data_IF_780419270476
#
_entry.id   IF_780419270476
#
_cell.length_a   1.000
_cell.length_b   1.000
_cell.length_c   1.000
_cell.angle_alpha   90.00
_cell.angle_beta   90.00
_cell.angle_gamma   90.00
#
_symmetry.space_group_name_H-M   'P 1'
#
loop_
_entity.id
_entity.type
_entity.pdbx_description
1 polymer ?
#
# COMPACT_ATOMS: atom_id res chain seq x y z
N UNK A 1 16.18 -3.38 -10.23
CA UNK A 1 15.33 -2.11 -10.40
C UNK A 1 14.99 -2.73 -8.83
N UNK A 2 15.46 -1.96 -7.85
CA UNK A 2 14.62 -1.84 -6.33
C UNK A 2 14.29 -0.44 -6.31
N UNK A 3 13.21 -0.33 -6.40
CA UNK A 3 11.91 0.84 -5.52
C UNK A 3 11.65 1.86 -6.73
N UNK A 4 10.94 1.30 -8.06
CA UNK A 4 10.84 2.46 -8.79
C UNK A 4 9.42 2.60 -9.14
N UNK A 5 8.63 1.90 -7.95
CA UNK A 5 7.08 1.37 -8.09
C UNK A 5 6.52 1.69 -6.48
N UNK A 6 5.44 2.59 -5.99
CA UNK A 6 4.96 2.58 -4.63
C UNK A 6 4.51 1.08 -4.54
N UNK A 7 4.86 1.22 -2.80
CA UNK A 7 4.14 0.10 -1.94
C UNK A 7 2.54 0.53 -2.17
N UNK A 8 2.03 1.50 -2.07
CA UNK A 8 0.83 2.61 -2.05
C UNK A 8 0.21 2.90 -3.10
N UNK A 9 -0.51 2.30 -4.08
CA UNK A 9 -0.77 2.72 -5.05
C UNK A 9 -2.45 2.80 -5.37
N UNK A 10 -3.42 3.86 -5.69
CA UNK A 10 -4.22 3.63 -5.54
C UNK A 10 -4.74 3.36 -7.24
N UNK A 11 -4.20 3.13 -8.38
CA UNK A 11 -4.79 3.34 -9.54
C UNK A 11 -3.93 1.67 -9.67
N UNK A 12 -2.85 1.60 -9.46
CA UNK A 12 -2.15 0.13 -9.78
C UNK A 12 -2.63 -0.85 -9.35
N UNK A 13 -2.57 -0.82 -7.48
CA UNK A 13 -2.73 -1.61 -6.37
C UNK A 13 -4.23 -1.79 -5.52
N UNK A 14 -4.82 -0.35 -6.02
CA UNK A 14 -6.14 -0.31 -5.50
C UNK A 14 -6.04 -0.32 -3.99
N UNK A 15 -4.76 -0.10 -2.58
CA UNK A 15 -4.40 -0.33 -1.58
C UNK A 15 -4.33 0.40 -0.84
N UNK A 16 -4.85 1.53 -1.13
CA UNK A 16 -4.82 3.09 -0.32
C UNK A 16 -6.07 3.32 0.41
N UNK A 17 -6.47 2.41 0.99
CA UNK A 17 -7.74 2.92 2.51
C UNK A 17 -8.21 1.61 3.04
N UNK A 18 -8.50 1.98 4.18
CA UNK A 18 -8.55 1.36 5.52
C UNK A 18 -9.79 2.02 6.16
N UNK A 19 -10.22 1.46 7.33
CA UNK A 19 -10.62 1.87 8.47
C UNK A 19 -10.74 2.06 10.22
N UNK A 20 -11.07 2.97 10.54
CA UNK A 20 -10.62 3.10 12.11
C UNK A 20 -11.67 2.65 12.64
N UNK A 21 -12.37 2.03 13.58
CA UNK A 21 -13.39 2.02 14.68
C UNK A 21 -13.41 2.95 15.96
N UNK A 22 -13.85 3.77 15.93
CA UNK A 22 -13.32 4.49 17.15
C UNK A 22 -14.64 4.45 18.17
N UNK A 23 -14.12 4.33 19.69
CA UNK A 23 -15.85 4.80 20.50
C UNK A 23 -16.40 6.18 20.89
N UNK A 24 -17.42 5.63 21.11
CA UNK A 24 -18.31 7.13 20.84
C UNK A 24 -19.63 6.81 22.00
N UNK A 25 -20.38 7.91 22.37
CA UNK A 25 -21.50 7.41 23.45
C UNK A 25 -22.10 6.37 23.01
N UNK A 26 -21.90 5.46 24.21
CA UNK A 26 -23.20 3.65 24.03
C UNK A 26 -23.15 3.13 22.75
N UNK A 27 -21.54 3.57 22.07
CA UNK A 27 -21.62 3.12 20.32
C UNK A 27 -20.09 3.33 20.08
N UNK A 28 -20.31 3.37 18.87
CA UNK A 28 -18.97 3.11 17.92
C UNK A 28 -19.14 4.15 16.47
N UNK A 29 -17.83 5.01 16.16
CA UNK A 29 -17.99 5.81 14.58
C UNK A 29 -16.39 4.79 14.03
N UNK A 30 -16.61 5.16 12.75
CA UNK A 30 -15.90 4.89 11.57
C UNK A 30 -15.43 6.27 11.31
N UNK A 31 -13.57 6.05 11.22
CA UNK A 31 -12.74 7.00 10.34
C UNK A 31 -12.18 6.39 9.45
N UNK A 32 -12.75 6.48 7.79
CA UNK A 32 -11.76 6.06 7.31
C UNK A 32 -10.63 6.73 7.00
N UNK A 33 -9.19 6.08 6.67
CA UNK A 33 -8.02 6.43 6.45
C UNK A 33 -7.86 6.28 4.88
N UNK A 34 -7.38 7.17 4.30
CA UNK A 34 -7.21 6.80 2.67
C UNK A 34 -5.85 7.56 2.69
N UNK A 35 -4.70 6.92 2.45
CA UNK A 35 -3.30 6.67 1.89
C UNK A 35 -3.05 7.68 0.72
N UNK A 36 -2.41 8.22 -0.01
CA UNK A 36 -1.95 9.11 -0.92
C UNK A 36 -1.14 8.15 -1.45
N UNK A 37 -0.74 8.04 -2.78
CA UNK A 37 0.18 7.28 -3.63
C UNK A 37 1.73 7.26 -2.99
N UNK A 38 2.38 6.76 -2.45
CA UNK A 38 4.01 6.54 -1.98
C UNK A 38 4.34 5.60 -1.05
N UNK A 39 5.55 5.28 -0.73
CA UNK A 39 6.25 4.34 -0.11
C UNK A 39 5.60 5.05 1.33
N UNK A 40 5.57 3.97 1.94
CA UNK A 40 5.08 4.01 3.54
C UNK A 40 5.81 2.73 4.14
N UNK A 41 6.50 2.93 5.35
CA UNK A 41 6.54 1.85 6.48
C UNK A 41 5.41 2.19 7.21
N UNK A 42 5.62 1.63 8.75
CA UNK A 42 4.67 1.21 9.58
C UNK A 42 4.33 2.48 10.25
N UNK A 43 5.63 3.67 10.40
CA UNK A 43 5.56 4.73 11.02
C UNK A 43 4.33 5.75 10.39
N UNK A 44 5.21 5.92 9.19
CA UNK A 44 4.09 6.47 8.04
C UNK A 44 2.72 6.26 7.96
N UNK A 45 2.22 4.98 8.25
CA UNK A 45 0.79 4.52 8.67
C UNK A 45 0.40 4.68 9.62
N UNK A 46 1.22 4.68 10.78
CA UNK A 46 0.76 5.31 12.21
C UNK A 46 0.44 6.71 11.65
N UNK A 47 1.57 7.80 11.32
CA UNK A 47 1.23 9.17 11.59
C UNK A 47 0.15 9.39 10.21
N UNK A 48 -0.56 8.77 9.63
CA UNK A 48 -1.61 8.64 8.56
C UNK A 48 -3.12 8.46 9.18
N UNK A 49 -2.37 7.31 10.37
CA UNK A 49 -3.80 7.22 11.26
C UNK A 49 -4.32 8.05 12.17
N UNK A 50 -3.11 8.76 12.90
CA UNK A 50 -2.78 9.96 13.92
C UNK A 50 -3.63 11.03 13.10
N UNK A 51 -3.40 11.50 11.80
CA UNK A 51 -3.86 12.40 11.12
C UNK A 51 -5.25 12.58 10.76
N UNK A 52 -5.72 11.11 10.59
CA UNK A 52 -7.09 11.41 9.78
C UNK A 52 -8.05 11.35 11.38
N UNK A 53 -7.99 10.87 12.47
CA UNK A 53 -8.21 10.47 13.45
C UNK A 53 -8.39 11.94 14.53
N UNK A 54 -7.40 12.67 14.15
CA UNK A 54 -7.51 14.31 14.58
C UNK A 54 -8.02 15.05 13.41
N UNK A 55 -8.58 15.20 12.38
CA UNK A 55 -8.85 15.78 11.25
C UNK A 55 -10.65 15.13 11.48
N UNK A 56 -10.99 14.06 11.96
CA UNK A 56 -12.67 13.55 12.12
C UNK A 56 -12.76 14.75 13.55
N UNK A 57 -11.80 15.20 14.51
CA UNK A 57 -11.77 15.32 16.18
C UNK A 57 -12.34 14.43 16.93
N UNK A 58 -11.69 13.06 16.60
CA UNK A 58 -11.22 12.08 17.19
C UNK A 58 -9.80 11.59 18.00
N UNK A 59 -9.26 12.83 18.39
CA UNK A 59 -8.19 13.34 18.87
C UNK A 59 -7.88 13.05 19.94
N UNK A 60 -6.97 12.48 20.99
CA UNK A 60 -7.29 12.29 22.57
C UNK A 60 -6.45 13.47 23.18
N UNK A 61 -6.88 14.01 24.08
CA UNK A 61 -6.87 15.09 24.71
C UNK A 61 -5.42 15.22 24.80
N UNK A 62 -4.21 16.32 24.20
CA UNK A 62 -3.02 16.76 24.94
C UNK A 62 -2.65 17.28 26.01
N UNK A 63 -4.02 17.94 26.95
CA UNK A 63 -3.06 18.02 27.72
C UNK A 63 -4.16 17.78 29.21
N UNK A 64 -3.51 17.70 30.10
CA UNK A 64 -3.96 17.40 31.51
C UNK A 64 -5.46 17.61 31.60
N UNK A 65 -6.45 17.35 32.16
CA UNK A 65 -7.50 18.00 32.93
C UNK A 65 -7.20 19.64 33.90
N UNK A 66 -7.34 20.70 33.53
CA UNK A 66 -7.23 21.81 34.74
C UNK A 66 -8.25 20.66 35.70
N UNK A 67 -7.72 21.93 37.08
CA UNK A 67 -8.51 20.91 38.09
C UNK A 67 -9.84 21.53 38.39
N UNK A 68 -10.40 19.97 38.19
CA UNK A 68 -11.87 20.22 38.25
C UNK A 68 -12.47 18.74 37.34
N UNK A 69 -11.51 17.64 36.71
CA UNK A 69 -11.86 16.49 36.27
C UNK A 69 -12.47 16.45 34.71
N UNK A 70 -12.83 17.50 34.30
CA UNK A 70 -13.37 18.01 33.07
C UNK A 70 -12.32 17.92 31.70
N UNK A 71 -12.73 16.79 31.02
CA UNK A 71 -11.59 17.22 29.70
C UNK A 71 -12.75 18.36 28.89
N UNK A 72 -11.43 19.48 28.56
CA UNK A 72 -12.41 20.39 27.51
C UNK A 72 -11.85 19.58 26.04
N UNK A 73 -13.43 19.30 25.55
CA UNK A 73 -13.69 18.81 24.38
C UNK A 73 -13.51 19.74 23.24
N UNK A 74 -12.97 18.65 22.04
CA UNK A 74 -12.70 19.89 20.91
C UNK A 74 -13.86 20.69 20.94
N UNK A 75 -13.68 22.01 19.70
CA UNK A 75 -14.82 22.90 19.46
C UNK A 75 -16.30 21.66 18.28
N UNK A 76 -15.23 21.25 17.32
CA UNK A 76 -16.17 20.56 16.30
C UNK A 76 -15.52 19.35 16.58
N UNK A 77 -16.54 18.28 15.64
CA UNK A 77 -15.93 17.26 14.97
C UNK A 77 -16.50 15.78 16.60
N UNK A 78 -15.76 14.51 16.17
CA UNK A 78 -16.67 13.64 17.10
C UNK A 78 -16.66 13.74 18.59
N UNK A 79 -15.37 14.03 18.80
CA UNK A 79 -16.35 13.79 20.45
C UNK A 79 -16.24 15.19 20.60
N UNK A 80 -16.62 16.57 20.15
CA UNK A 80 -17.02 17.70 20.48
C UNK A 80 -18.35 17.62 20.89
N UNK A 81 -19.16 18.80 21.60
CA UNK A 81 -20.07 18.69 21.91
C UNK A 81 -21.60 18.45 21.17
N UNK A 82 -21.79 18.98 20.01
CA UNK A 82 -22.76 18.92 18.79
C UNK A 82 -22.25 17.67 17.99
N UNK A 83 -21.32 17.09 18.13
CA UNK A 83 -20.88 15.55 17.50
C UNK A 83 -21.16 14.36 18.51
N UNK A 84 -20.70 13.24 18.60
CA UNK A 84 -21.07 11.75 18.70
C UNK A 84 -20.92 11.52 20.44
N UNK A 85 -20.03 12.67 20.67
CA UNK A 85 -19.20 12.74 22.18
C UNK A 85 -18.42 11.57 22.25
N UNK A 86 -17.90 11.52 23.67
CA UNK A 86 -17.17 10.95 24.14
C UNK A 86 -17.28 9.95 25.10
N UNK A 87 -16.59 8.96 24.59
CA UNK A 87 -17.03 6.90 24.87
C UNK A 87 -17.87 6.95 26.47
N UNK A 88 -19.22 6.55 27.01
CA UNK A 88 -19.42 6.17 27.96
C UNK A 88 -18.96 5.12 28.52
N UNK A 89 -18.62 3.99 27.75
CA UNK A 89 -17.74 2.74 28.47
C UNK A 89 -16.58 2.53 28.03
N UNK A 90 -15.52 2.25 28.48
CA UNK A 90 -14.44 1.38 28.20
C UNK A 90 -14.13 0.67 26.97
N UNK A 91 -14.05 0.82 25.61
CA UNK A 91 -13.56 0.31 24.65
C UNK A 91 -12.32 0.75 23.67
N UNK A 92 -11.44 0.02 23.43
CA UNK A 92 -10.39 0.10 22.57
C UNK A 92 -10.89 0.43 21.47
N UNK A 93 -10.03 0.99 20.76
CA UNK A 93 -10.12 1.31 18.93
C UNK A 93 -9.62 0.10 18.70
N UNK A 94 -10.33 0.04 16.93
CA UNK A 94 -10.22 -1.31 16.36
C UNK A 94 -9.82 -0.34 14.67
N UNK A 95 -8.96 -1.70 13.86
CA UNK A 95 -8.58 -1.50 12.86
C UNK A 95 -9.60 -2.26 11.87
N UNK A 96 -10.36 -1.66 11.27
CA UNK A 96 -10.95 -2.52 10.17
C UNK A 96 -10.49 -2.57 8.97
N UNK A 97 -10.56 -4.18 8.17
CA UNK A 97 -9.42 -3.97 6.86
C UNK A 97 -10.98 -4.43 6.27
N UNK A 98 -11.46 -3.37 5.35
CA UNK A 98 -12.36 -3.75 4.33
C UNK A 98 -11.92 -3.19 2.90
N UNK A 99 -10.48 -3.34 2.85
CA UNK A 99 -10.01 -3.53 1.82
C UNK A 99 -9.03 -4.55 1.40
N UNK A 100 -8.90 -5.50 0.57
CA UNK A 100 -8.63 -6.77 1.26
C UNK A 100 -6.80 -6.62 0.63
N UNK A 101 -6.73 -5.76 -0.31
CA UNK A 101 -5.33 -5.02 -1.48
C UNK A 101 -4.49 -4.51 -0.18
N UNK A 102 -5.01 -3.61 0.76
CA UNK A 102 -4.34 -3.33 1.61
C UNK A 102 -4.06 -4.07 2.96
N UNK A 103 -4.88 -4.87 3.24
CA UNK A 103 -4.50 -6.26 3.92
C UNK A 103 -3.43 -7.00 3.72
N UNK A 104 -3.47 -6.91 2.46
CA UNK A 104 -1.82 -8.02 1.52
C UNK A 104 -0.78 -7.47 2.41
N UNK A 105 -0.98 -5.69 1.97
CA UNK A 105 0.74 -4.83 2.55
C UNK A 105 0.41 -4.97 3.62
N UNK A 106 -0.24 -5.53 4.87
CA UNK A 106 0.08 -5.32 6.49
C UNK A 106 -0.19 -6.68 7.17
N UNK A 107 -0.13 -7.64 5.98
CA UNK A 107 -0.28 -9.28 6.44
C UNK A 107 -1.56 -9.67 7.50
N UNK A 108 -2.29 -9.08 6.75
CA UNK A 108 -3.97 -9.10 7.78
C UNK A 108 -5.01 -9.22 7.12
N UNK A 109 -5.86 -10.35 6.82
CA UNK A 109 -7.53 -10.62 6.04
C UNK A 109 -8.22 -9.32 6.52
N UNK A 110 -9.32 -9.45 5.50
CA UNK A 110 -10.12 -8.59 5.61
C UNK A 110 -11.45 -8.91 7.02
N UNK A 111 -11.40 -7.78 7.76
CA UNK A 111 -12.26 -8.19 8.76
C UNK A 111 -11.57 -7.16 10.08
N UNK A 112 -12.55 -6.96 11.03
CA UNK A 112 -12.02 -6.28 11.94
C UNK A 112 -11.01 -6.61 13.22
N UNK A 113 -10.73 -6.06 13.51
CA UNK A 113 -8.86 -5.87 15.07
C UNK A 113 -9.26 -5.40 15.53
N UNK A 114 -9.45 -5.86 16.78
CA UNK A 114 -9.86 -7.19 17.78
C UNK A 114 -11.54 -7.71 17.01
N UNK A 115 -11.53 -8.84 16.79
CA UNK A 115 -12.92 -9.01 16.18
C UNK A 115 -14.14 -9.11 17.07
N UNK A 116 -14.13 -9.13 18.63
CA UNK A 116 -14.90 -8.66 19.51
C UNK A 116 -14.46 -7.36 20.50
N UNK A 117 -15.58 -6.24 20.36
CA UNK A 117 -15.13 -5.12 21.20
C UNK A 117 -14.67 -5.56 22.80
N UNK A 118 -13.24 -4.62 22.88
CA UNK A 118 -12.15 -5.07 23.88
C UNK A 118 -12.07 -3.74 24.91
N UNK A 119 -11.50 -4.01 25.98
CA UNK A 119 -11.78 -3.20 26.93
C UNK A 119 -10.34 -2.31 27.73
N UNK A 120 -9.63 -3.61 27.13
CA UNK A 120 -8.02 -3.46 27.12
C UNK A 120 -6.53 -3.53 25.85
N UNK A 121 -6.26 -3.36 25.83
CA UNK A 121 -5.08 -3.01 24.57
C UNK A 121 -4.83 -4.36 24.02
N UNK A 122 -5.08 -4.77 23.11
CA UNK A 122 -5.06 -6.24 22.14
C UNK A 122 -4.16 -5.73 21.53
N UNK A 123 -3.13 -6.72 20.72
CA UNK A 123 -1.90 -6.79 19.77
C UNK A 123 -2.63 -8.07 18.86
N UNK A 124 -2.43 -8.31 17.64
CA UNK A 124 -2.42 -9.16 16.98
C UNK A 124 -1.65 -9.28 15.87
N UNK A 125 -1.09 -10.24 15.62
CA UNK A 125 0.13 -10.53 14.71
C UNK A 125 -0.82 -10.98 12.97
N UNK A 126 -0.13 -10.27 12.59
CA UNK A 126 0.04 -10.95 10.72
C UNK A 126 -0.62 -12.63 11.18
N UNK A 127 -1.65 -12.40 9.90
CA UNK A 127 -2.57 -13.88 10.06
C UNK A 127 -1.93 -14.13 8.22
N UNK A 128 -1.91 -13.28 7.64
CA UNK A 128 -1.11 -13.78 6.16
C UNK A 128 0.34 -12.73 6.31
N UNK A 129 1.07 -13.39 5.16
CA UNK A 129 2.49 -13.10 5.06
C UNK A 129 2.33 -11.68 4.88
N UNK A 130 3.32 -10.49 5.00
CA UNK A 130 2.62 -8.88 4.33
C UNK A 130 3.25 -9.06 3.11
N UNK A 131 3.08 -8.01 2.51
CA UNK A 131 3.42 -8.00 0.80
C UNK A 131 3.89 -6.55 1.07
N UNK A 132 5.00 -6.18 1.56
CA UNK A 132 5.66 -4.53 1.32
C UNK A 132 6.14 -4.44 0.16
N UNK A 133 6.30 -4.88 -0.48
CA UNK A 133 5.60 -4.52 -2.18
C UNK A 133 5.13 -5.16 -3.15
N UNK A 134 3.73 -5.39 -3.73
CA UNK A 134 3.45 -5.66 -4.88
C UNK A 134 3.75 -6.59 -5.84
N UNK A 135 4.67 -6.07 -6.18
CA UNK A 135 5.66 -6.67 -7.20
C UNK A 135 7.06 -7.69 -6.73
N UNK A 136 6.97 -8.75 -6.94
CA UNK A 136 8.34 -9.07 -7.13
C UNK A 136 9.35 -9.92 -8.25
N UNK A 137 8.67 -9.54 -9.21
CA UNK A 137 9.27 -9.41 -10.22
C UNK A 137 8.83 -8.90 -11.83
N UNK A 138 9.85 -8.58 -12.56
CA UNK A 138 9.84 -7.89 -13.73
C UNK A 138 10.35 -8.41 -14.95
N UNK A 139 9.02 -8.21 -15.61
CA UNK A 139 9.54 -9.32 -17.65
C UNK A 139 9.34 -7.82 -18.14
N UNK A 140 10.63 -7.79 -18.97
CA UNK A 140 11.24 -7.06 -19.95
C UNK A 140 11.09 -7.48 -21.39
N UNK A 141 10.38 -6.89 -22.17
CA UNK A 141 9.96 -7.06 -23.25
C UNK A 141 10.78 -6.61 -24.33
N UNK A 142 10.97 -6.96 -25.76
CA UNK A 142 11.93 -5.85 -26.64
C UNK A 142 11.77 -6.41 -27.91
N UNK A 143 10.81 -5.34 -28.91
CA UNK A 143 10.39 -5.51 -30.18
C UNK A 143 11.79 -6.25 -31.12
N UNK A 144 12.70 -6.37 -30.67
CA UNK A 144 14.31 -6.38 -31.58
C UNK A 144 14.86 -7.73 -31.43
N UNK A 145 14.35 -8.07 -30.65
CA UNK A 145 15.07 -10.53 -30.19
C UNK A 145 13.97 -10.47 -31.07
N UNK A 146 14.42 -11.92 -32.22
CA UNK A 146 14.11 -12.82 -32.75
C UNK A 146 14.15 -14.09 -31.78
N UNK A 147 12.46 -14.14 -31.47
CA UNK A 147 12.18 -15.90 -30.88
C UNK A 147 11.57 -16.61 -32.06
N UNK A 148 12.70 -17.19 -32.03
CA UNK A 148 12.26 -18.55 -33.56
C UNK A 148 11.07 -19.67 -32.96
N UNK A 149 10.50 -19.09 -31.82
CA UNK A 149 9.15 -20.16 -31.42
C UNK A 149 8.60 -19.50 -31.04
N UNK A 150 7.01 -18.96 -32.48
CA UNK A 150 6.26 -18.05 -32.22
C UNK A 150 5.40 -19.51 -31.38
N UNK A 151 4.55 -18.91 -30.25
CA UNK A 151 3.28 -20.20 -29.89
C UNK A 151 3.77 -20.93 -28.90
N UNK A 152 4.53 -21.18 -28.69
CA UNK A 152 4.63 -22.20 -27.42
C UNK A 152 5.62 -21.17 -25.99
N UNK A 153 5.37 -21.61 -25.21
CA UNK A 153 5.93 -21.41 -23.20
C UNK A 153 7.13 -22.12 -23.45
N UNK A 154 8.31 -21.26 -24.10
CA UNK A 154 9.50 -21.40 -23.86
C UNK A 154 10.16 -20.50 -23.11
N UNK A 155 10.25 -21.47 -21.89
CA UNK A 155 11.32 -20.53 -20.54
C UNK A 155 12.79 -20.91 -21.23
N UNK A 156 13.32 -20.24 -21.84
CA UNK A 156 14.64 -20.21 -21.91
C UNK A 156 15.12 -19.11 -20.21
N UNK A 157 16.07 -20.10 -19.40
CA UNK A 157 16.82 -19.66 -18.22
C UNK A 157 18.26 -20.27 -18.46
N UNK A 158 19.05 -19.30 -19.28
CA UNK A 158 20.68 -19.73 -19.80
C UNK A 158 21.13 -19.64 -18.17
N UNK A 159 22.10 -20.81 -17.97
CA UNK A 159 22.83 -20.57 -17.13
C UNK A 159 23.92 -19.07 -17.14
N UNK A 160 24.23 -18.84 -18.00
CA UNK A 160 25.14 -17.78 -18.48
C UNK A 160 24.71 -17.03 -19.81
N UNK A 161 25.16 -15.46 -19.51
CA UNK A 161 24.77 -14.46 -20.72
C UNK A 161 24.88 -14.89 -21.83
N UNK A 162 23.90 -15.11 -22.91
CA UNK A 162 23.61 -15.76 -23.83
C UNK A 162 23.55 -14.48 -24.65
N UNK A 163 23.59 -14.10 -26.24
CA UNK A 163 23.76 -13.63 -27.04
C UNK A 163 22.45 -14.05 -28.31
N UNK A 164 21.13 -12.55 -28.28
CA UNK A 164 20.20 -13.81 -28.86
C UNK A 164 19.91 -12.92 -30.17
N UNK A 165 19.86 -13.30 -31.01
CA UNK A 165 19.73 -12.87 -32.53
C UNK A 165 18.47 -11.80 -32.33
N UNK A 166 18.73 -10.73 -33.24
CA UNK A 166 18.16 -9.34 -33.60
C UNK A 166 16.96 -9.76 -35.08
N UNK A 167 15.73 -9.10 -35.50
CA UNK A 167 15.64 -9.54 -36.62
C UNK A 167 16.75 -8.62 -37.82
N UNK A 168 16.40 -9.12 -38.60
CA UNK A 168 17.10 -8.29 -39.65
C UNK A 168 16.45 -7.00 -40.27
N UNK A 169 16.99 -6.43 -40.83
CA UNK A 169 16.65 -4.80 -41.75
C UNK A 169 16.67 -3.84 -40.53
N UNK A 170 16.89 -2.76 -41.35
CA UNK A 170 17.14 -1.10 -40.26
C UNK A 170 15.86 -0.48 -39.74
N UNK A 171 16.66 -0.56 -38.68
CA UNK A 171 15.31 0.33 -37.65
C UNK A 171 15.90 1.57 -37.25
N UNK A 172 15.16 2.40 -37.10
CA UNK A 172 15.19 3.70 -36.36
C UNK A 172 14.73 3.55 -35.42
N UNK A 173 14.27 2.83 -34.39
CA UNK A 173 13.74 2.58 -32.92
C UNK A 173 13.97 1.25 -32.22
N UNK A 174 14.19 0.69 -31.29
CA UNK A 174 14.16 -0.05 -30.35
C UNK A 174 13.56 0.26 -29.14
N UNK A 175 11.77 -0.86 -28.99
CA UNK A 175 11.03 0.00 -27.98
C UNK A 175 11.46 -1.24 -27.40
N UNK A 176 11.58 -1.23 -26.16
CA UNK A 176 12.15 -2.17 -24.62
C UNK A 176 10.42 -1.11 -23.66
N UNK A 177 9.55 -2.22 -23.20
CA UNK A 177 8.73 -2.21 -22.31
C UNK A 177 8.66 -3.00 -21.23
N UNK A 178 8.80 -2.49 -20.05
CA UNK A 178 9.05 -3.59 -18.49
C UNK A 178 7.54 -3.71 -18.04
N UNK A 179 7.40 -4.92 -17.90
CA UNK A 179 6.08 -5.23 -16.84
C UNK A 179 5.96 -6.08 -15.76
N UNK A 180 4.90 -5.98 -15.07
CA UNK A 180 5.18 -6.46 -13.80
C UNK A 180 4.86 -8.03 -13.63
N UNK A 181 5.22 -8.43 -12.74
CA UNK A 181 4.55 -10.01 -13.21
C UNK A 181 3.09 -10.40 -13.23
N UNK A 182 2.17 -9.32 -13.03
CA UNK A 182 0.50 -8.86 -13.46
C UNK A 182 -0.07 -8.88 -15.17
N UNK A 183 1.47 -8.84 -15.51
CA UNK A 183 1.12 -7.89 -17.25
C UNK A 183 1.03 -6.96 -17.21
N UNK A 184 0.92 -6.16 -15.90
CA UNK A 184 0.56 -4.55 -16.17
C UNK A 184 1.84 -4.04 -16.88
N UNK A 185 1.77 -2.69 -17.18
CA UNK A 185 2.92 -2.16 -17.80
C UNK A 185 3.46 -1.01 -16.53
N UNK A 186 4.96 -1.48 -16.44
CA UNK A 186 5.58 -0.69 -15.08
C UNK A 186 5.19 0.84 -15.27
N UNK A 187 5.31 1.11 -14.13
CA UNK A 187 5.39 2.84 -13.87
C UNK A 187 6.33 3.20 -13.27
N UNK A 188 7.65 3.43 -13.63
CA UNK A 188 8.57 4.39 -12.99
C UNK A 188 8.46 5.24 -12.53
N UNK A 189 8.74 5.51 -11.42
CA UNK A 189 8.42 6.89 -10.57
C UNK A 189 9.53 7.12 -10.21
N UNK A 190 10.42 6.74 -10.72
CA UNK A 190 12.38 7.19 -10.08
C UNK A 190 11.93 8.12 -11.86
N UNK A 191 12.72 9.33 -11.76
CA UNK A 191 12.85 10.25 -13.18
C UNK A 191 14.14 10.18 -13.55
N UNK A 192 15.50 9.14 -13.02
CA UNK A 192 16.67 8.59 -13.15
C UNK A 192 16.33 6.84 -13.21
N UNK A 193 15.95 6.70 -14.68
CA UNK A 193 16.63 5.43 -15.32
C UNK A 193 17.36 4.90 -16.41
N UNK A 194 18.49 4.16 -15.35
CA UNK A 194 19.75 3.41 -16.32
C UNK A 194 19.25 2.29 -17.28
N UNK A 195 19.49 1.78 -18.78
CA UNK A 195 19.47 0.95 -19.18
C UNK A 195 20.72 0.78 -20.45
N UNK A 196 21.54 -0.08 -19.87
CA UNK A 196 22.53 -0.64 -20.37
C UNK A 196 22.09 -2.20 -21.66
N UNK A 197 21.86 -1.42 -22.83
CA UNK A 197 21.94 -2.45 -24.13
C UNK A 197 23.44 -2.59 -24.64
N UNK A 198 23.81 -3.87 -24.71
CA UNK A 198 25.11 -4.24 -25.41
C UNK A 198 24.86 -4.98 -26.60
N UNK A 199 24.95 -4.38 -27.53
CA UNK A 199 24.87 -4.84 -29.27
C UNK A 199 26.12 -5.51 -29.82
N UNK A 200 26.50 -6.33 -30.77
CA UNK A 200 27.25 -6.70 -31.02
C UNK A 200 26.88 -7.05 -32.92
N UNK A 201 28.27 -6.94 -33.09
CA UNK A 201 27.91 -7.49 -34.59
C UNK A 201 27.73 -9.24 -35.16
N UNK A 202 27.15 -9.41 -35.67
CA UNK A 202 27.36 -11.15 -36.00
C UNK A 202 28.34 -11.23 -36.84
N UNK A 203 29.48 -12.33 -36.45
CA UNK A 203 30.12 -12.81 -36.87
C UNK A 203 29.78 -14.03 -38.32
#
# INVERSE_FOLDING_TARGET
MYNSEYNIDATQFLNNSFKIEVPTVGATSTVSVILPDGHYSYTDINRSIQTALVNAGAATPTTLPTAGGTWTRPASGLYSSGGTGLPTTTRVTRIIIDNASFGKVVGLTAGTYPSASATVSSAQLSNTIPQIHPISSYIVRCDLIKNEYVGQLISYKPSQYAWMNCHNGARTSITISIYNQNDQKVKFRDTSVSIMLLLRPKK
#
